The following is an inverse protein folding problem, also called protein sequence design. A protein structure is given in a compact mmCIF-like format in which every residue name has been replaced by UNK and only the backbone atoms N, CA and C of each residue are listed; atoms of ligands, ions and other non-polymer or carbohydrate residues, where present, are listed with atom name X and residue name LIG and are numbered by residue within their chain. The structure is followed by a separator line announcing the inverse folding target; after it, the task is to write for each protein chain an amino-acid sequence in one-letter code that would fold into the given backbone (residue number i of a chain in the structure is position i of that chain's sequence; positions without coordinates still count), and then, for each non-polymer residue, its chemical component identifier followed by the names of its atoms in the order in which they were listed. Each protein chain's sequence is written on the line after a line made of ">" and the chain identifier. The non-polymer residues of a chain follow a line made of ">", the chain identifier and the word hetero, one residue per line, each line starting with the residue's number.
data_IF_889610250552
#
_entry.id   IF_889610250552
#
_cell.length_a   1.000
_cell.length_b   1.000
_cell.length_c   1.000
_cell.angle_alpha   90.00
_cell.angle_beta   90.00
_cell.angle_gamma   90.00
#
_symmetry.space_group_name_H-M   'P 1'
#
loop_
_entity.id
_entity.type
_entity.pdbx_description
1 polymer ?
#
# COMPACT_ATOMS: atom_id res chain seq x y z
N UNK A 1 -3.11 -24.58 -9.01
CA UNK A 1 -3.48 -24.05 -9.88
C UNK A 1 -4.34 -22.49 -8.81
N UNK A 2 -3.58 -21.50 -8.62
CA UNK A 2 -3.52 -20.50 -7.75
C UNK A 2 -3.98 -19.25 -8.39
N UNK A 3 -5.22 -19.09 -8.66
CA UNK A 3 -6.05 -18.11 -8.65
C UNK A 3 -6.25 -16.91 -7.96
N UNK A 4 -5.12 -16.28 -7.17
CA UNK A 4 -5.51 -16.17 -6.21
C UNK A 4 -5.23 -14.36 -6.69
N UNK A 5 -5.91 -13.98 -7.42
CA UNK A 5 -5.98 -12.50 -8.29
C UNK A 5 -6.20 -11.35 -6.87
N UNK A 6 -5.88 -11.02 -5.89
CA UNK A 6 -6.04 -9.62 -5.48
C UNK A 6 -6.06 -8.46 -6.52
N UNK A 7 -7.04 -8.39 -6.58
CA UNK A 7 -7.13 -6.84 -7.74
C UNK A 7 -7.07 -5.36 -7.01
N UNK A 8 -6.08 -5.35 -6.36
CA UNK A 8 -6.45 -3.65 -4.86
C UNK A 8 -6.72 -3.13 -6.08
N UNK A 9 -7.78 -2.40 -6.24
CA UNK A 9 -8.44 -0.79 -6.99
C UNK A 9 -7.56 -0.11 -6.00
N UNK A 10 -7.11 0.78 -6.54
CA UNK A 10 -6.11 1.97 -5.75
C UNK A 10 -7.50 3.53 -5.62
N UNK A 11 -7.67 3.73 -4.80
CA UNK A 11 -8.92 4.86 -4.20
C UNK A 11 -8.15 6.17 -4.99
N UNK A 12 -9.07 6.99 -4.99
CA UNK A 12 -8.53 8.14 -5.93
C UNK A 12 -8.10 8.72 -4.82
N UNK A 13 -6.67 8.86 -4.13
CA UNK A 13 -5.67 9.63 -3.30
C UNK A 13 -5.83 11.01 -4.02
N UNK A 14 -6.86 12.15 -3.30
CA UNK A 14 -6.31 13.44 -3.45
C UNK A 14 -5.20 13.88 -2.24
N UNK A 15 -3.78 14.06 -3.26
CA UNK A 15 -2.88 14.86 -2.13
C UNK A 15 -3.23 15.87 -1.58
N UNK A 16 -2.66 15.90 -0.40
CA UNK A 16 -2.80 17.40 0.68
C UNK A 16 -2.65 18.48 -0.04
N UNK A 17 -3.15 19.81 -0.25
CA UNK A 17 -2.94 20.84 -0.76
C UNK A 17 -2.03 21.35 -0.43
N UNK A 18 -1.14 21.22 0.00
CA UNK A 18 0.25 21.80 0.59
C UNK A 18 1.41 20.95 -0.06
N UNK A 19 1.23 19.96 -0.89
CA UNK A 19 2.41 19.26 -1.28
C UNK A 19 3.11 20.38 -2.25
N UNK A 20 4.32 20.88 -2.49
CA UNK A 20 5.07 21.98 -3.32
C UNK A 20 5.85 21.08 -4.38
N UNK A 21 5.65 19.84 -4.76
CA UNK A 21 6.14 19.17 -5.78
C UNK A 21 4.68 18.47 -6.33
N UNK A 22 4.42 19.89 -7.55
CA UNK A 22 3.32 19.74 -8.71
C UNK A 22 4.37 18.18 -9.28
N UNK A 23 3.53 16.82 -9.90
CA UNK A 23 3.63 15.89 -10.41
C UNK A 23 4.23 16.11 -11.77
N UNK A 24 5.65 16.47 -12.04
CA UNK A 24 5.14 16.65 -13.45
C UNK A 24 4.70 15.66 -14.44
N UNK A 25 3.57 16.13 -15.07
CA UNK A 25 3.09 14.69 -15.32
C UNK A 25 3.69 14.15 -16.69
N UNK A 26 3.63 12.88 -16.57
CA UNK A 26 4.72 11.98 -17.80
C UNK A 26 3.29 12.34 -19.09
N UNK A 27 3.86 13.14 -20.02
CA UNK A 27 2.93 12.33 -21.29
C UNK A 27 2.28 11.41 -20.69
N UNK A 28 0.65 11.31 -21.43
CA UNK A 28 0.18 10.35 -21.09
C UNK A 28 0.80 8.96 -22.17
N UNK A 29 1.20 8.26 -21.30
CA UNK A 29 1.95 6.62 -22.11
C UNK A 29 0.71 5.79 -21.08
N UNK A 30 0.16 5.26 -22.38
CA UNK A 30 -0.86 4.22 -21.90
C UNK A 30 -0.10 2.57 -21.60
N UNK A 31 0.87 2.93 -21.01
CA UNK A 31 2.03 1.57 -20.33
C UNK A 31 1.14 1.24 -19.35
N UNK A 32 0.70 -0.45 -19.54
CA UNK A 32 -0.09 -1.15 -18.59
C UNK A 32 1.35 -1.51 -17.51
N UNK A 33 1.27 -0.89 -16.29
CA UNK A 33 1.98 -1.24 -15.16
C UNK A 33 1.93 -2.81 -14.38
N UNK A 34 2.65 -3.40 -14.38
CA UNK A 34 2.20 -4.42 -13.79
C UNK A 34 3.07 -4.50 -12.00
N UNK A 35 2.47 -4.66 -10.66
CA UNK A 35 3.52 -4.50 -9.66
C UNK A 35 3.05 -5.98 -8.73
N UNK A 36 4.28 -6.76 -8.57
CA UNK A 36 3.91 -7.80 -8.04
C UNK A 36 4.68 -7.89 -6.38
N UNK A 37 3.27 -8.29 -5.67
CA UNK A 37 3.52 -8.16 -4.30
C UNK A 37 2.71 -6.69 -3.56
N UNK A 38 1.52 -6.85 -2.76
CA UNK A 38 1.53 -6.24 -2.65
C UNK A 38 1.15 -5.90 -1.14
N UNK A 39 3.28 -5.85 -0.87
CA UNK A 39 3.50 -5.38 0.40
C UNK A 39 3.33 -3.80 0.73
N UNK A 40 4.18 -3.55 2.07
CA UNK A 40 4.18 -1.77 1.95
C UNK A 40 4.94 -1.47 0.70
N UNK A 41 6.17 -1.58 0.48
CA UNK A 41 6.71 -1.46 -1.06
C UNK A 41 6.20 -1.39 -2.26
N UNK A 42 5.07 -2.27 -2.53
CA UNK A 42 4.30 -2.21 -3.80
C UNK A 42 2.89 -1.49 -3.71
N UNK A 43 2.19 -1.37 -2.90
CA UNK A 43 1.28 -0.16 -2.23
C UNK A 43 1.54 1.31 -2.92
N UNK A 44 3.02 1.27 -1.88
CA UNK A 44 3.67 2.93 -2.20
C UNK A 44 4.01 2.71 -3.33
N UNK A 45 4.73 1.95 -4.11
CA UNK A 45 5.17 1.82 -5.88
C UNK A 45 3.94 2.20 -6.39
N UNK A 46 2.47 2.03 -5.93
CA UNK A 46 1.42 2.16 -6.89
C UNK A 46 0.92 3.41 -6.70
N UNK A 47 1.02 4.01 -5.14
CA UNK A 47 0.61 5.51 -4.55
C UNK A 47 1.24 6.45 -5.65
N UNK A 48 2.42 6.29 -5.40
CA UNK A 48 3.82 7.27 -5.91
C UNK A 48 3.68 7.25 -7.68
N UNK A 49 3.31 5.96 -8.37
CA UNK A 49 3.37 5.89 -9.95
C UNK A 49 1.33 6.84 -10.24
N UNK A 50 0.15 6.69 -9.00
CA UNK A 50 -0.95 7.22 -9.16
C UNK A 50 -0.83 8.88 -9.09
N UNK A 51 -0.46 9.26 -8.27
CA UNK A 51 0.37 10.73 -7.58
C UNK A 51 1.34 11.47 -9.24
N UNK A 52 1.93 10.32 -9.77
CA UNK A 52 2.22 11.08 -11.35
C UNK A 52 1.66 11.06 -12.45
N UNK A 53 0.62 10.26 -12.03
CA UNK A 53 -0.71 10.44 -12.85
C UNK A 53 -0.67 9.23 -14.05
N UNK A 54 -0.23 8.06 -13.47
CA UNK A 54 -0.46 6.98 -14.58
C UNK A 54 -1.48 6.08 -13.98
N UNK A 55 -2.47 5.93 -14.34
CA UNK A 55 -3.66 5.07 -13.81
C UNK A 55 -3.87 3.78 -14.28
N UNK A 56 -3.04 3.29 -15.27
CA UNK A 56 -3.48 1.80 -15.94
C UNK A 56 -2.07 0.87 -14.55
N UNK A 57 -2.66 0.98 -13.75
CA UNK A 57 -2.17 0.22 -12.76
C UNK A 57 -2.82 -1.46 -12.19
N UNK A 58 -1.67 -2.34 -12.19
CA UNK A 58 -2.32 -3.88 -11.75
C UNK A 58 -0.98 -4.27 -10.76
N UNK A 59 -1.79 -5.21 -9.31
CA UNK A 59 -1.06 -4.91 -8.39
C UNK A 59 -1.50 -6.62 -7.71
N UNK A 60 -0.40 -7.71 -8.18
CA UNK A 60 -0.67 -8.79 -8.30
C UNK A 60 -0.14 -9.56 -6.83
N UNK A 61 -1.12 -9.97 -5.94
CA UNK A 61 -0.67 -10.55 -4.46
C UNK A 61 -1.18 -12.25 -4.89
N UNK A 62 -0.10 -12.94 -3.91
CA UNK A 62 -0.15 -14.18 -3.50
C UNK A 62 -0.96 -14.53 -2.32
N UNK A 63 -1.02 -13.94 -1.26
CA UNK A 63 -1.72 -14.16 -0.28
C UNK A 63 -3.09 -13.58 -0.57
N UNK A 64 -3.63 -14.15 0.44
CA UNK A 64 -5.41 -13.74 0.32
C UNK A 64 -5.50 -12.42 1.15
N UNK A 65 -4.74 -11.43 1.13
CA UNK A 65 -4.41 -10.23 1.97
C UNK A 65 -2.85 -9.22 1.77
N UNK A 66 -3.33 -8.25 1.71
CA UNK A 66 -1.98 -7.19 1.62
C UNK A 66 -1.22 -6.87 2.53
N UNK A 67 -0.41 -5.96 2.63
CA UNK A 67 0.68 -5.79 3.41
C UNK A 67 2.30 -6.49 3.97
N UNK A 68 1.79 -7.66 3.35
CA UNK A 68 2.69 -8.97 3.17
C UNK A 68 3.66 -8.46 4.67
N UNK A 69 5.00 -8.45 4.92
CA UNK A 69 5.20 -8.59 6.00
C UNK A 69 4.93 -7.49 7.08
N UNK A 70 4.28 -6.93 6.60
CA UNK A 70 3.24 -5.68 7.74
C UNK A 70 1.98 -6.45 8.27
N UNK A 71 1.84 -7.50 8.96
CA UNK A 71 0.30 -7.80 9.43
C UNK A 71 0.32 -8.07 10.89
N UNK A 72 -1.10 -7.21 11.34
CA UNK A 72 -1.80 -6.96 12.55
C UNK A 72 -2.73 -8.45 12.48
N UNK A 73 -2.71 -9.39 13.43
CA UNK A 73 -3.59 -10.56 13.64
C UNK A 73 -4.49 -10.09 14.95
N UNK A 74 -5.75 -10.31 15.03
CA UNK A 74 -6.90 -9.82 15.85
C UNK A 74 -7.29 -11.37 16.40
N UNK A 75 -7.26 -11.54 17.35
CA UNK A 75 -7.64 -12.98 18.51
C UNK A 75 -8.60 -13.07 19.06
N UNK A 76 -9.71 -11.84 18.54
CA UNK A 76 -10.99 -11.95 19.53
C UNK A 76 -12.13 -11.30 18.72
N UNK A 77 -13.35 -12.42 18.37
CA UNK A 77 -14.49 -11.74 17.32
C UNK A 77 -15.38 -11.10 18.61
N UNK A 78 -15.50 -10.95 19.53
CA UNK A 78 -16.55 -10.50 20.82
C UNK A 78 -15.78 -9.19 20.73
N UNK A 79 -16.72 -8.13 20.57
CA UNK A 79 -17.06 -6.34 20.74
C UNK A 79 -17.17 -5.96 22.32
N UNK A 80 -16.48 -6.46 23.35
CA UNK A 80 -16.60 -6.17 24.45
C UNK A 80 -14.84 -6.02 25.18
N UNK A 81 -14.33 -4.52 24.98
CA UNK A 81 -13.62 -3.96 25.63
C UNK A 81 -12.32 -4.28 25.44
N UNK A 82 -11.68 -5.61 25.21
CA UNK A 82 -10.31 -6.01 25.24
C UNK A 82 -10.08 -6.57 23.87
N UNK A 83 -9.34 -5.63 22.98
CA UNK A 83 -9.00 -6.39 21.14
C UNK A 83 -7.54 -6.63 21.73
N UNK A 84 -7.57 -8.27 22.16
CA UNK A 84 -5.78 -8.58 21.91
C UNK A 84 -5.60 -8.51 20.56
N UNK A 85 -4.89 -7.99 19.80
CA UNK A 85 -4.34 -7.96 18.95
C UNK A 85 -2.97 -8.25 18.96
N UNK A 86 -1.91 -8.89 17.70
CA UNK A 86 -0.72 -9.29 17.60
C UNK A 86 -0.25 -8.66 16.63
N UNK A 87 0.78 -8.01 16.73
CA UNK A 87 2.16 -7.94 15.27
C UNK A 87 2.51 -9.13 15.08
N UNK A 88 2.21 -9.97 13.92
CA UNK A 88 3.15 -11.27 13.33
C UNK A 88 4.32 -10.59 12.53
N UNK A 89 4.40 -9.43 12.26
CA UNK A 89 4.72 -8.42 11.54
C UNK A 89 5.82 -7.32 11.72
N UNK A 90 5.83 -6.28 11.33
CA UNK A 90 6.30 -4.76 11.77
C UNK A 90 5.97 -4.25 12.95
N UNK A 91 6.48 -4.15 13.71
CA UNK A 91 5.84 -4.06 14.95
C UNK A 91 7.10 -2.59 15.89
N UNK A 92 7.96 -2.09 14.89
CA UNK A 92 8.50 -1.00 15.63
C UNK A 92 9.63 -0.05 14.94
N UNK A 93 9.45 0.81 14.67
CA UNK A 93 9.99 1.99 13.63
C UNK A 93 10.84 3.20 14.40
N UNK A 94 12.34 2.37 14.15
CA UNK A 94 13.42 3.17 14.89
C UNK A 94 13.14 5.25 14.52
N UNK A 95 13.19 5.90 15.68
CA UNK A 95 13.14 6.99 15.66
C UNK A 95 14.24 8.16 14.89
N UNK A 96 15.18 7.11 14.18
CA UNK A 96 16.75 7.99 13.55
C UNK A 96 16.51 7.52 12.34
N UNK A 97 15.13 7.21 11.89
CA UNK A 97 16.17 7.17 10.13
C UNK A 97 14.40 7.93 9.45
N UNK A 98 14.96 9.23 9.33
CA UNK A 98 14.21 10.39 8.41
C UNK A 98 13.25 10.14 7.62
N UNK A 99 13.42 8.86 6.68
CA UNK A 99 12.54 8.56 5.51
C UNK A 99 11.36 7.81 6.17
N UNK A 100 10.91 7.78 6.86
CA UNK A 100 9.93 6.69 7.52
C UNK A 100 9.05 7.90 8.05
N UNK A 101 8.74 9.16 8.72
CA UNK A 101 7.99 9.78 9.77
C UNK A 101 7.53 10.49 8.55
N UNK A 102 7.92 10.89 7.22
CA UNK A 102 7.65 11.69 5.76
C UNK A 102 6.15 10.92 4.96
N UNK A 103 6.07 10.06 5.61
CA UNK A 103 4.78 9.68 4.41
C UNK A 103 3.18 8.95 5.41
#
# INVERSE_FOLDING_TARGET
>A
MFDMNIIVKIPDFSLAPCCPIEPKVPQPIDQKICIIGAGMSGLFAALLLDIAGLKNIEILECQERVGGRVHTEYFSDNVTKDKLYGELGAMRLPKGTDGIRYY
#
